data_IF_696096165597
#
_entry.id   IF_696096165597
#
_cell.length_a   1.000
_cell.length_b   1.000
_cell.length_c   1.000
_cell.angle_alpha   90.00
_cell.angle_beta   90.00
_cell.angle_gamma   90.00
#
_symmetry.space_group_name_H-M   'P 1'
#
loop_
_entity.id
_entity.type
_entity.pdbx_description
1 polymer ?
#
# COMPACT_ATOMS: atom_id res chain seq x y z
N UNK A 1 1.54 -19.79 -9.74
CA UNK A 1 2.03 -18.42 -9.60
C UNK A 1 1.36 -18.09 -8.34
N UNK A 2 2.35 -17.35 -7.63
CA UNK A 2 1.68 -16.87 -6.28
C UNK A 2 1.65 -14.95 -5.92
N UNK A 3 0.67 -14.20 -6.16
CA UNK A 3 1.09 -12.58 -6.06
C UNK A 3 0.03 -11.89 -4.89
N UNK A 4 0.81 -11.12 -4.17
CA UNK A 4 -0.27 -10.34 -3.00
C UNK A 4 -0.60 -8.99 -3.87
N UNK A 5 -1.49 -8.72 -3.44
CA UNK A 5 -2.63 -7.25 -3.32
C UNK A 5 -3.14 -6.96 -2.70
N UNK A 6 -2.80 -6.09 -1.09
CA UNK A 6 -2.89 -5.75 0.07
C UNK A 6 -3.66 -4.24 -0.47
N UNK A 7 -5.03 -3.81 0.37
CA UNK A 7 -4.92 -2.73 0.25
C UNK A 7 -4.64 -1.68 1.38
N UNK A 8 -4.03 -0.64 0.52
CA UNK A 8 -2.83 0.49 1.32
C UNK A 8 -3.49 1.05 2.50
N UNK A 9 -3.33 1.25 3.38
CA UNK A 9 -3.89 2.36 4.68
C UNK A 9 -5.33 1.78 4.85
N UNK A 10 -6.26 2.48 5.41
CA UNK A 10 -7.51 1.49 6.35
C UNK A 10 -8.56 1.36 5.09
N UNK A 11 -8.39 0.01 5.51
CA UNK A 11 -9.39 -0.95 4.50
C UNK A 11 -10.84 -0.73 4.76
N UNK A 12 -11.74 -1.56 4.23
CA UNK A 12 -13.22 -1.62 4.47
C UNK A 12 -13.92 -1.78 5.91
N UNK A 13 -12.75 -2.94 6.34
CA UNK A 13 -13.34 -3.35 7.71
C UNK A 13 -12.71 -2.54 8.92
N UNK A 14 -11.76 -1.82 8.57
CA UNK A 14 -11.30 -0.80 9.69
C UNK A 14 -10.07 -1.13 10.25
N UNK A 15 -9.70 -2.20 9.74
CA UNK A 15 -7.93 -2.27 9.42
C UNK A 15 -7.27 -1.33 8.65
N UNK A 16 -6.05 -1.08 9.40
CA UNK A 16 -5.34 -0.35 8.49
C UNK A 16 -3.60 -0.88 8.43
N UNK A 17 -3.62 -1.17 6.66
CA UNK A 17 -2.56 -1.36 6.68
C UNK A 17 -1.20 -0.48 6.73
N UNK A 18 -0.36 -0.20 7.64
CA UNK A 18 0.35 0.49 7.75
C UNK A 18 1.58 1.06 6.74
N UNK A 19 2.36 1.70 6.69
CA UNK A 19 3.90 1.78 6.11
C UNK A 19 4.72 0.64 6.04
N UNK A 20 4.98 0.20 7.59
CA UNK A 20 5.48 -0.92 8.04
C UNK A 20 5.38 -1.75 7.43
N UNK A 21 3.76 -2.44 7.08
CA UNK A 21 3.48 -3.50 7.49
C UNK A 21 3.34 -3.82 5.53
N UNK A 22 3.37 -2.69 4.84
CA UNK A 22 4.17 -2.37 3.68
C UNK A 22 5.40 -2.94 3.09
N UNK A 23 5.90 -2.55 3.98
CA UNK A 23 7.50 -2.86 4.11
C UNK A 23 7.62 -4.53 4.56
N UNK A 24 6.78 -5.16 5.02
CA UNK A 24 7.18 -6.57 5.36
C UNK A 24 6.53 -7.18 4.10
N UNK A 25 5.55 -6.55 3.60
CA UNK A 25 4.73 -7.47 2.53
C UNK A 25 6.07 -7.29 1.28
N UNK A 26 6.25 -6.56 1.20
CA UNK A 26 7.68 -6.47 -0.12
C UNK A 26 9.06 -6.78 0.31
N UNK A 27 9.37 -7.13 1.34
CA UNK A 27 10.53 -7.99 1.95
C UNK A 27 10.16 -9.66 1.57
N UNK A 28 8.54 -9.64 2.43
CA UNK A 28 8.69 -11.07 1.90
C UNK A 28 8.24 -11.63 0.67
N UNK A 29 7.99 -10.74 0.11
CA UNK A 29 7.86 -11.00 -1.58
C UNK A 29 8.91 -11.46 -2.28
N UNK A 30 9.79 -9.96 -2.25
CA UNK A 30 11.56 -10.64 -2.02
C UNK A 30 11.66 -11.82 -1.96
N UNK A 31 11.92 -11.73 -0.93
CA UNK A 31 12.42 -13.30 0.01
C UNK A 31 12.04 -14.44 -0.29
N UNK A 32 10.74 -14.68 -0.98
CA UNK A 32 10.41 -16.53 -1.33
C UNK A 32 10.47 -15.72 -2.99
N UNK A 33 10.67 -14.74 -3.90
CA UNK A 33 10.49 -14.71 -5.39
C UNK A 33 9.30 -15.03 -6.06
N UNK A 34 8.29 -14.06 -4.88
CA UNK A 34 7.10 -14.02 -5.86
C UNK A 34 6.74 -13.39 -7.02
N UNK A 35 5.85 -14.22 -7.94
CA UNK A 35 5.89 -13.28 -9.15
C UNK A 35 5.17 -12.07 -9.45
N UNK A 36 4.42 -11.67 -8.28
CA UNK A 36 3.51 -10.48 -8.77
C UNK A 36 3.42 -9.93 -7.02
N UNK A 37 3.34 -8.32 -7.61
CA UNK A 37 3.46 -7.33 -5.91
C UNK A 37 2.46 -6.41 -6.56
N UNK A 38 0.87 -6.07 -5.95
CA UNK A 38 0.37 -5.07 -6.93
C UNK A 38 -0.50 -4.61 -4.62
N UNK A 39 -1.00 -3.20 -5.16
CA UNK A 39 -1.53 -2.95 -4.25
C UNK A 39 -2.96 -2.13 -4.91
N UNK A 40 -4.09 -1.99 -3.61
CA UNK A 40 -5.38 -0.90 -4.20
C UNK A 40 -4.94 0.26 -3.67
N UNK A 41 -4.66 1.48 -4.16
CA UNK A 41 -4.45 1.20 -5.46
C UNK A 41 -4.00 2.88 -6.09
N UNK A 42 -3.62 2.99 -7.00
CA UNK A 42 -3.34 4.06 -7.37
C UNK A 42 -3.06 5.37 -6.66
N UNK A 43 -4.41 5.61 -7.00
CA UNK A 43 -5.34 6.89 -6.48
C UNK A 43 -5.14 7.33 -5.09
N UNK A 44 -5.48 6.33 -4.15
CA UNK A 44 -5.34 6.36 -2.71
C UNK A 44 -4.02 6.56 -1.93
N UNK A 45 -2.95 6.30 -3.16
CA UNK A 45 -1.46 6.77 -2.60
C UNK A 45 -1.50 8.07 -1.89
N UNK A 46 -2.68 8.40 -1.41
CA UNK A 46 -2.18 10.32 -0.45
C UNK A 46 -3.11 10.12 0.36
N UNK A 47 -2.93 11.39 1.66
CA UNK A 47 -3.85 11.68 2.61
C UNK A 47 -5.06 11.89 2.28
N UNK A 48 -6.11 11.56 2.98
CA UNK A 48 -7.58 12.18 2.49
C UNK A 48 -7.50 13.78 2.68
N UNK A 49 -7.31 14.54 2.04
CA UNK A 49 -8.00 15.76 2.29
C UNK A 49 -9.54 16.49 1.66
N UNK A 50 -9.57 17.49 2.40
CA UNK A 50 -10.95 18.27 1.77
C UNK A 50 -11.66 18.35 0.29
N UNK A 51 -12.47 17.13 -0.02
CA UNK A 51 -12.83 17.15 -1.44
C UNK A 51 -12.63 15.90 -2.17
N UNK A 52 -11.84 15.20 -1.81
CA UNK A 52 -10.93 13.93 -2.10
C UNK A 52 -11.99 12.88 -2.25
N UNK A 53 -12.44 11.86 -3.00
CA UNK A 53 -14.04 10.87 -2.49
C UNK A 53 -12.73 9.54 -1.22
N UNK A 54 -13.53 9.43 -0.86
CA UNK A 54 -12.61 8.38 0.05
C UNK A 54 -12.35 7.31 -0.38
N UNK A 55 -12.77 6.70 -1.63
CA UNK A 55 -11.65 5.87 -2.26
C UNK A 55 -10.67 6.19 -3.10
N UNK A 56 -10.76 7.37 -2.95
CA UNK A 56 -9.35 7.99 -3.81
C UNK A 56 -7.78 8.49 -2.84
N UNK A 57 -8.16 7.87 -1.50
CA UNK A 57 -7.17 8.24 -0.71
C UNK A 57 -6.97 7.43 0.48
N UNK A 58 -6.05 7.25 1.24
CA UNK A 58 -5.52 5.97 1.82
C UNK A 58 -6.07 5.62 2.87
N UNK A 59 -6.97 6.91 3.66
CA UNK A 59 -8.18 6.81 5.23
C UNK A 59 -6.65 6.94 6.18
N UNK A 60 -5.50 6.93 6.20
CA UNK A 60 -4.02 7.85 6.93
C UNK A 60 -3.33 8.94 6.35
N UNK A 61 -2.69 9.84 7.36
CA UNK A 61 -1.81 10.94 6.87
C UNK A 61 -0.63 10.64 6.30
N UNK A 62 -0.16 9.72 6.18
CA UNK A 62 0.70 9.68 4.92
C UNK A 62 1.00 10.45 3.83
N UNK A 63 2.04 11.12 3.50
CA UNK A 63 2.19 12.09 1.88
C UNK A 63 1.84 10.79 0.54
N UNK A 64 1.60 12.15 -0.04
CA UNK A 64 1.55 11.33 -1.34
C UNK A 64 2.84 10.36 -1.60
N UNK A 65 2.48 9.03 -2.38
CA UNK A 65 3.50 8.15 -2.94
C UNK A 65 4.16 7.41 -1.49
N UNK A 66 3.88 7.63 -0.78
CA UNK A 66 4.62 6.76 0.71
C UNK A 66 4.52 5.84 0.33
N UNK A 67 3.17 4.63 0.13
CA UNK A 67 3.43 3.33 -0.31
C UNK A 67 4.31 3.02 -1.24
N UNK A 68 4.40 3.68 -2.63
CA UNK A 68 4.81 3.47 -3.52
C UNK A 68 6.20 3.34 -3.43
N UNK A 69 6.45 3.96 -3.01
CA UNK A 69 8.06 4.21 -2.44
C UNK A 69 8.28 3.48 -1.46
N UNK A 70 7.64 2.83 -0.07
CA UNK A 70 7.91 2.03 0.61
C UNK A 70 8.15 0.44 0.01
N UNK A 71 7.29 0.05 -1.13
CA UNK A 71 7.18 -1.17 -1.84
C UNK A 71 8.09 -1.29 -2.71
N UNK A 72 9.09 -0.13 -3.83
CA UNK A 72 10.11 -0.07 -4.21
C UNK A 72 11.45 -0.31 -3.60
N UNK A 73 11.28 0.40 -2.82
CA UNK A 73 12.58 0.65 -1.92
C UNK A 73 12.90 -1.09 -1.20
N UNK A 74 12.07 -1.79 -1.38
CA UNK A 74 12.15 -3.26 -0.58
C UNK A 74 12.14 -4.45 -1.69
N UNK A 75 11.76 -4.48 -3.30
CA UNK A 75 11.47 -4.55 -4.18
C UNK A 75 12.62 -4.58 -5.01
N UNK A 76 12.92 -3.41 -5.23
CA UNK A 76 14.62 -3.59 -5.94
C UNK A 76 15.67 -3.59 -5.45
#
# INVERSE_FOLDING_TARGET
>A
MIGITPMIGLNDTGEVCSLTDTTKVGKFAKANALNYLGWWEMTRDQPCTGGIAAYMCSGVSNPQWSFSRAFVAVTN
#
